data_IF_037917933363
#
_entry.id   IF_037917933363
#
_cell.length_a   1.000
_cell.length_b   1.000
_cell.length_c   1.000
_cell.angle_alpha   90.00
_cell.angle_beta   90.00
_cell.angle_gamma   90.00
#
_symmetry.space_group_name_H-M   'P 1'
#
loop_
_entity.id
_entity.type
_entity.pdbx_description
1 polymer ?
#
# COMPACT_ATOMS: atom_id res chain seq x y z
N UNK A 1 -9.15 27.10 12.32
CA UNK A 1 -8.30 25.99 12.70
C UNK A 1 -8.94 25.41 13.38
N UNK A 2 -9.79 25.24 14.18
CA UNK A 2 -10.35 24.25 15.03
C UNK A 2 -11.43 23.04 14.49
N UNK A 3 -12.25 23.96 13.51
CA UNK A 3 -13.18 22.69 13.15
C UNK A 3 -12.28 21.74 12.11
N UNK A 4 -10.85 22.43 11.83
CA UNK A 4 -10.46 20.93 10.80
C UNK A 4 -9.16 20.36 11.73
N UNK A 5 -9.01 20.83 12.87
CA UNK A 5 -8.37 19.81 13.72
C UNK A 5 -9.06 18.46 13.99
N UNK A 6 -10.46 19.11 14.48
CA UNK A 6 -12.07 18.38 14.69
C UNK A 6 -11.88 17.52 13.69
N UNK A 7 -12.12 17.46 12.37
CA UNK A 7 -12.29 16.76 11.05
C UNK A 7 -11.07 15.91 11.05
N UNK A 8 -9.93 16.10 11.15
CA UNK A 8 -8.49 15.56 11.52
C UNK A 8 -8.64 14.44 12.16
N UNK A 9 -9.03 14.61 13.34
CA UNK A 9 -9.17 13.53 14.75
C UNK A 9 -10.25 12.58 14.38
N UNK A 10 -11.15 13.40 14.22
CA UNK A 10 -12.82 12.03 13.70
C UNK A 10 -12.14 11.34 12.65
N UNK A 11 -11.80 11.62 11.34
CA UNK A 11 -10.82 11.10 10.74
C UNK A 11 -9.91 10.08 10.84
N UNK A 12 -8.90 9.54 12.17
CA UNK A 12 -8.06 9.07 12.92
C UNK A 12 -7.35 9.14 12.26
N UNK A 13 -6.98 10.47 12.38
CA UNK A 13 -4.82 11.05 12.25
C UNK A 13 -4.61 10.91 13.31
N UNK A 14 -3.43 10.35 13.57
CA UNK A 14 -2.81 10.67 14.89
C UNK A 14 -2.30 11.68 15.41
N UNK A 15 -3.05 12.06 16.68
CA UNK A 15 -2.87 13.19 17.12
C UNK A 15 -1.44 14.48 16.94
N UNK A 16 -0.20 13.54 16.91
CA UNK A 16 1.12 14.16 16.86
C UNK A 16 1.03 14.93 15.55
N UNK A 17 0.44 14.16 14.57
CA UNK A 17 0.08 14.47 12.77
C UNK A 17 -0.74 15.40 12.65
N UNK A 18 -1.50 15.97 13.54
CA UNK A 18 -2.77 17.00 13.41
C UNK A 18 -2.13 17.70 13.98
N UNK A 19 -1.28 17.42 15.40
CA UNK A 19 -0.99 18.80 15.76
C UNK A 19 0.02 19.86 14.86
N UNK A 20 0.94 19.15 14.27
CA UNK A 20 2.57 19.22 13.65
C UNK A 20 1.05 20.26 12.22
N UNK A 21 0.49 19.49 11.22
CA UNK A 21 -0.40 19.97 9.98
C UNK A 21 -1.07 21.52 10.69
N UNK A 22 -1.80 21.46 11.40
CA UNK A 22 -2.65 22.46 12.07
C UNK A 22 -1.36 23.78 12.71
N UNK A 23 -0.35 23.36 13.22
CA UNK A 23 0.42 24.41 13.18
C UNK A 23 1.13 24.95 11.63
N UNK A 24 1.52 24.11 11.18
CA UNK A 24 1.72 24.51 9.61
C UNK A 24 1.21 25.95 9.15
N UNK A 25 -0.15 25.09 9.02
CA UNK A 25 -1.14 25.87 8.28
C UNK A 25 -1.56 26.72 8.99
N UNK A 26 -1.29 27.45 10.33
CA UNK A 26 -1.44 28.39 11.17
C UNK A 26 -0.46 29.60 10.79
N UNK A 27 0.42 28.85 10.63
CA UNK A 27 2.28 29.74 10.48
C UNK A 27 1.87 30.27 9.14
N UNK A 28 1.90 29.23 8.29
CA UNK A 28 1.39 29.99 6.68
C UNK A 28 0.65 31.17 6.51
N UNK A 29 -0.66 30.78 7.14
CA UNK A 29 -1.70 31.84 6.84
C UNK A 29 -1.44 32.72 7.66
N UNK A 30 -0.63 33.54 8.26
CA UNK A 30 -0.01 34.46 9.01
C UNK A 30 0.69 35.38 8.21
N UNK A 31 2.12 34.42 7.91
CA UNK A 31 3.31 34.85 6.61
C UNK A 31 2.26 35.41 5.24
N UNK A 32 1.38 35.29 4.63
CA UNK A 32 0.84 35.57 3.50
C UNK A 32 -0.38 36.98 3.89
N UNK A 33 0.40 37.53 2.99
CA UNK A 33 -0.55 39.29 2.73
C UNK A 33 -1.60 39.09 1.96
N UNK A 34 -2.30 39.56 2.06
CA UNK A 34 -3.88 38.89 1.66
C UNK A 34 -3.69 40.12 -0.29
N UNK A 35 -3.62 38.81 -1.17
CA UNK A 35 -3.19 38.72 -2.39
C UNK A 35 -4.29 39.11 -2.91
N UNK A 36 -4.35 41.12 -3.54
CA UNK A 36 -5.74 41.75 -4.36
C UNK A 36 -6.40 40.80 -5.12
N UNK A 37 -7.48 40.61 -5.37
CA UNK A 37 -8.22 40.26 -6.35
C UNK A 37 -8.66 38.66 -5.90
N UNK A 38 -8.19 37.95 -4.58
CA UNK A 38 -8.37 36.36 -4.31
C UNK A 38 -8.64 36.75 -2.68
N UNK A 39 -10.07 36.03 -2.51
CA UNK A 39 -10.81 36.12 -1.73
C UNK A 39 -9.87 35.36 -0.64
N UNK A 40 -10.25 36.01 0.94
CA UNK A 40 -9.02 35.34 1.69
C UNK A 40 -10.18 33.81 2.22
N UNK A 41 -11.12 33.58 1.98
CA UNK A 41 -11.38 32.39 2.23
C UNK A 41 -10.89 31.16 1.27
N UNK A 42 -10.31 31.34 0.09
CA UNK A 42 -9.76 30.71 -1.18
C UNK A 42 -8.80 30.65 -0.86
N UNK A 43 -7.80 31.80 0.08
CA UNK A 43 -6.47 31.49 0.06
C UNK A 43 -5.99 30.61 1.54
N UNK A 44 -7.06 30.44 2.24
CA UNK A 44 -7.50 29.55 3.46
C UNK A 44 -7.11 28.17 2.96
N UNK A 45 -8.32 27.88 1.93
CA UNK A 45 -8.42 26.70 1.28
C UNK A 45 -7.29 26.04 0.79
N UNK A 46 -6.55 26.86 0.02
CA UNK A 46 -5.51 26.43 -0.18
C UNK A 46 -4.28 26.32 0.05
N UNK A 47 -4.05 26.81 1.18
CA UNK A 47 -3.10 26.56 2.11
C UNK A 47 -3.22 25.23 3.22
N UNK A 48 -4.42 25.07 3.44
CA UNK A 48 -4.87 23.60 3.62
C UNK A 48 -3.88 22.88 2.50
N UNK A 49 -5.13 22.65 1.65
CA UNK A 49 -5.12 21.91 0.34
C UNK A 49 -2.96 21.71 0.04
N UNK A 50 -2.31 22.79 -0.07
CA UNK A 50 -0.73 22.52 -0.46
C UNK A 50 -0.33 22.08 0.99
N UNK A 51 -1.02 22.09 1.92
CA UNK A 51 -0.02 21.44 3.04
C UNK A 51 -0.59 19.80 3.42
N UNK A 52 -1.84 19.21 2.90
CA UNK A 52 -2.42 18.44 2.39
C UNK A 52 -0.98 17.49 2.03
N UNK A 53 -1.44 18.36 0.72
CA UNK A 53 -0.50 17.36 -0.11
C UNK A 53 1.11 17.12 -0.34
N UNK A 54 1.41 17.97 0.87
CA UNK A 54 3.23 17.63 1.47
C UNK A 54 2.92 16.66 2.51
N UNK A 55 1.87 16.76 3.39
CA UNK A 55 1.56 15.27 4.54
C UNK A 55 1.60 14.16 3.82
N UNK A 56 0.99 14.41 2.43
CA UNK A 56 0.96 12.79 2.00
C UNK A 56 1.89 12.53 0.82
N UNK A 57 3.36 13.17 0.96
CA UNK A 57 4.17 12.81 0.11
C UNK A 57 4.59 13.53 -0.86
N UNK A 58 3.89 14.21 -1.53
CA UNK A 58 4.10 15.47 -2.65
C UNK A 58 3.62 14.95 -4.09
N UNK A 59 5.09 13.91 -4.50
CA UNK A 59 5.04 13.45 -6.00
C UNK A 59 4.86 11.98 -5.94
N UNK A 60 4.37 11.91 -7.37
CA UNK A 60 3.81 10.46 -7.63
C UNK A 60 5.08 9.66 -8.13
N UNK A 61 5.86 8.49 -7.61
CA UNK A 61 6.43 7.90 -8.02
C UNK A 61 5.77 6.35 -8.50
N UNK A 62 6.44 6.15 -9.48
CA UNK A 62 6.27 4.41 -10.21
C UNK A 62 6.67 3.75 -9.44
N UNK A 63 6.46 2.58 -9.87
CA UNK A 63 6.36 0.92 -9.06
C UNK A 63 8.38 1.25 -10.08
N UNK A 64 8.80 0.80 -9.53
CA UNK A 64 10.54 0.94 -9.79
C UNK A 64 10.61 -0.90 -9.98
N UNK A 65 10.80 -0.97 -11.11
CA UNK A 65 10.89 -2.67 -11.76
C UNK A 65 12.60 -3.57 -11.70
N UNK A 66 12.68 -4.05 -11.28
CA UNK A 66 14.49 -4.77 -10.97
C UNK A 66 14.61 -5.18 -12.88
N UNK A 67 16.09 -4.52 -12.69
CA UNK A 67 17.00 -4.83 -14.13
C UNK A 67 16.80 -6.64 -15.02
N UNK A 68 16.49 -7.34 -14.09
CA UNK A 68 16.18 -8.87 -14.57
C UNK A 68 15.56 -9.35 -13.71
N UNK A 69 13.75 -10.01 -14.68
CA UNK A 69 12.72 -10.53 -14.05
C UNK A 69 13.41 -11.68 -13.04
N UNK A 70 12.19 -12.44 -12.26
CA UNK A 70 11.14 -11.44 -11.58
C UNK A 70 11.52 -10.54 -10.93
N UNK A 71 10.62 -8.86 -10.93
CA UNK A 71 10.59 -7.84 -9.70
C UNK A 71 9.94 -8.78 -9.23
N UNK A 72 10.58 -8.98 -7.83
CA UNK A 72 9.62 -9.42 -6.15
C UNK A 72 8.82 -8.47 -5.42
N UNK A 73 7.56 -8.55 -5.14
CA UNK A 73 6.85 -7.61 -4.68
C UNK A 73 6.17 -8.47 -3.59
N UNK A 74 6.52 -7.81 -2.46
CA UNK A 74 6.34 -8.58 -0.84
C UNK A 74 5.09 -7.59 -0.09
N UNK A 75 3.69 -7.73 -0.10
CA UNK A 75 2.60 -7.57 0.64
C UNK A 75 2.88 -7.87 2.39
N UNK A 76 3.73 -6.83 2.73
CA UNK A 76 3.73 -6.74 4.44
C UNK A 76 2.47 -5.80 5.31
N UNK A 77 1.89 -6.51 5.75
CA UNK A 77 1.31 -5.33 6.97
C UNK A 77 0.19 -6.03 8.36
N UNK A 78 -0.40 -5.50 8.59
CA UNK A 78 -0.94 -6.05 9.84
C UNK A 78 -2.22 -6.57 9.10
N UNK A 79 -2.58 -7.88 10.14
CA UNK A 79 -4.28 -8.56 10.22
C UNK A 79 -5.01 -7.67 9.73
N UNK A 80 -5.53 -7.79 8.96
CA UNK A 80 -7.11 -7.41 8.25
C UNK A 80 -7.23 -6.27 7.56
N UNK A 81 -6.04 -5.57 6.84
CA UNK A 81 -5.56 -4.76 6.37
C UNK A 81 -5.71 -4.45 4.72
N UNK A 82 -6.24 -5.80 4.17
CA UNK A 82 -6.57 -6.34 3.15
C UNK A 82 -4.88 -6.87 2.19
N UNK A 83 -4.44 -7.45 2.60
CA UNK A 83 -2.95 -7.95 1.81
C UNK A 83 -3.23 -8.76 0.69
N UNK A 84 -4.08 -9.66 0.68
CA UNK A 84 -4.40 -10.86 -0.19
C UNK A 84 -5.45 -10.22 -1.48
N UNK A 85 -6.07 -9.29 -0.76
CA UNK A 85 -6.88 -8.24 -2.10
C UNK A 85 -6.02 -7.41 -2.79
N UNK A 86 -4.94 -6.51 -1.95
CA UNK A 86 -4.47 -5.88 -2.79
C UNK A 86 -3.18 -7.25 -3.75
N UNK A 87 -2.71 -7.68 -3.37
CA UNK A 87 -2.15 -9.19 -4.19
C UNK A 87 -2.53 -9.06 -5.50
N UNK A 88 -4.21 -9.41 -5.46
CA UNK A 88 -4.61 -9.70 -6.52
C UNK A 88 -4.88 -8.53 -7.40
N UNK A 89 -5.42 -7.18 -6.87
CA UNK A 89 -5.36 -5.66 -7.16
C UNK A 89 -4.10 -5.70 -8.13
N UNK A 90 -3.25 -5.63 -7.39
CA UNK A 90 -1.37 -5.49 -7.91
C UNK A 90 -1.46 -5.94 -9.25
N UNK A 91 -1.55 -7.47 -9.29
CA UNK A 91 -1.61 -8.80 -10.36
C UNK A 91 -2.36 -7.89 -11.57
N UNK A 92 -3.50 -7.85 -11.36
CA UNK A 92 -4.16 -6.97 -12.38
C UNK A 92 -3.83 -5.98 -13.08
N UNK A 93 -3.49 -5.01 -12.20
CA UNK A 93 -3.01 -3.49 -12.66
C UNK A 93 -1.62 -3.68 -13.18
N UNK A 94 -1.01 -4.40 -12.70
CA UNK A 94 0.56 -4.94 -13.79
C UNK A 94 0.30 -5.55 -14.81
N UNK A 95 -0.85 -6.39 -14.91
CA UNK A 95 -1.35 -7.04 -16.31
C UNK A 95 -1.92 -6.29 -17.22
N UNK A 96 -2.79 -5.50 -16.83
CA UNK A 96 -3.16 -4.41 -17.53
C UNK A 96 -1.99 -3.68 -18.44
N UNK A 97 -1.21 -3.44 -17.17
CA UNK A 97 0.23 -2.66 -17.99
C UNK A 97 1.18 -3.42 -18.71
N UNK A 98 0.87 -4.69 -19.22
CA UNK A 98 1.31 -5.58 -20.36
C UNK A 98 2.30 -6.58 -19.38
N UNK A 99 2.46 -6.59 -18.21
CA UNK A 99 3.46 -7.30 -17.24
C UNK A 99 2.89 -8.90 -17.07
N UNK A 100 3.43 -9.44 -16.77
CA UNK A 100 2.99 -11.16 -16.66
C UNK A 100 3.18 -11.36 -14.99
N UNK A 101 2.46 -11.59 -14.67
CA UNK A 101 2.02 -11.67 -12.73
C UNK A 101 2.38 -13.16 -12.23
N UNK A 102 2.95 -13.60 -11.09
CA UNK A 102 2.48 -14.55 -10.41
C UNK A 102 2.20 -14.47 -9.10
N UNK A 103 1.03 -14.72 -8.61
CA UNK A 103 1.15 -14.74 -6.87
C UNK A 103 2.04 -16.03 -6.34
N UNK A 104 1.57 -15.44 -4.93
CA UNK A 104 3.02 -16.77 -4.51
C UNK A 104 2.12 -16.65 -2.64
N UNK A 105 1.50 -17.83 -2.82
CA UNK A 105 0.84 -18.15 -0.96
C UNK A 105 1.61 -17.81 -0.02
N UNK A 106 2.00 -17.26 0.73
CA UNK A 106 2.80 -17.35 2.00
C UNK A 106 1.71 -16.74 3.07
N UNK A 107 0.62 -16.68 2.91
CA UNK A 107 0.11 -16.73 4.42
C UNK A 107 -0.77 -18.33 4.78
N UNK A 108 0.36 -19.19 5.37
CA UNK A 108 -0.24 -20.40 5.82
C UNK A 108 -0.99 -20.83 7.00
N UNK A 109 -1.03 -19.39 7.58
CA UNK A 109 -1.38 -19.42 8.98
C UNK A 109 -3.03 -19.10 9.21
N UNK A 110 -3.54 -18.16 8.09
CA UNK A 110 -4.92 -17.53 8.04
C UNK A 110 -5.39 -18.83 7.42
N UNK A 111 -6.81 -19.20 8.45
CA UNK A 111 -7.86 -19.90 7.49
C UNK A 111 -8.17 -19.74 6.56
N UNK A 112 -8.44 -20.91 5.15
CA UNK A 112 -8.68 -19.97 3.42
C UNK A 112 -7.75 -19.23 3.48
N UNK A 113 -7.04 -18.87 3.54
CA UNK A 113 -6.17 -17.40 3.18
C UNK A 113 -5.65 -17.91 1.77
N UNK A 114 -4.96 -19.30 1.72
CA UNK A 114 -4.59 -19.61 0.59
C UNK A 114 -5.81 -19.70 -0.56
N UNK A 115 -7.05 -20.10 -0.08
CA UNK A 115 -8.43 -20.35 -1.22
C UNK A 115 -8.89 -19.19 -1.30
N UNK A 116 -8.78 -18.04 -0.71
CA UNK A 116 -8.94 -16.62 -1.29
C UNK A 116 -8.25 -16.23 -1.83
N UNK A 117 -6.65 -16.37 -1.87
CA UNK A 117 -5.91 -15.72 -2.71
C UNK A 117 -6.36 -16.69 -4.22
N UNK A 118 -6.54 -18.10 -4.67
CA UNK A 118 -6.48 -18.75 -5.85
C UNK A 118 -7.96 -17.99 -5.98
N UNK A 119 -9.20 -17.59 -5.33
CA UNK A 119 -10.40 -17.22 -5.88
C UNK A 119 -10.26 -15.99 -6.52
N UNK A 120 -9.37 -15.39 -5.96
CA UNK A 120 -9.00 -13.53 -6.38
C UNK A 120 -8.34 -13.71 -7.63
N UNK A 121 -7.37 -14.67 -7.28
CA UNK A 121 -6.45 -14.67 -8.88
C UNK A 121 -7.00 -15.29 -10.05
N UNK A 122 -8.03 -16.18 -9.93
CA UNK A 122 -8.54 -16.54 -10.90
C UNK A 122 -9.64 -15.28 -11.48
N UNK A 123 -10.23 -14.99 -10.82
CA UNK A 123 -11.21 -13.56 -10.91
C UNK A 123 -10.56 -12.59 -11.90
N UNK A 124 -9.01 -12.69 -12.02
CA UNK A 124 -8.21 -11.32 -12.73
C UNK A 124 -7.16 -12.36 -13.77
N UNK A 125 -6.97 -13.80 -13.88
CA UNK A 125 -6.13 -14.73 -14.51
C UNK A 125 -5.07 -14.69 -14.44
N UNK A 126 -4.88 -14.53 -13.30
CA UNK A 126 -3.22 -14.46 -12.66
C UNK A 126 -2.70 -15.73 -11.99
N UNK A 127 -1.74 -16.82 -12.39
CA UNK A 127 -1.79 -17.59 -11.85
C UNK A 127 -1.64 -17.34 -10.21
N UNK A 128 -1.26 -18.47 -9.32
CA UNK A 128 -1.16 -18.80 -7.80
C UNK A 128 0.33 -19.66 -7.48
N UNK A 129 0.82 -19.74 -6.90
CA UNK A 129 2.03 -20.48 -6.45
C UNK A 129 1.75 -21.10 -5.11
N UNK A 130 1.24 -22.23 -4.88
CA UNK A 130 1.05 -22.77 -3.40
C UNK A 130 1.41 -24.11 -3.37
N UNK A 131 1.95 -24.21 -1.91
CA UNK A 131 2.13 -25.74 -1.82
C UNK A 131 1.64 -26.10 -0.09
N UNK A 132 0.10 -25.64 0.25
CA UNK A 132 -0.91 -25.88 1.35
C UNK A 132 -0.40 -25.08 2.51
N UNK A 133 -0.56 -25.74 3.62
CA UNK A 133 -0.56 -24.59 5.07
C UNK A 133 1.00 -25.45 5.61
N UNK A 134 1.40 -26.80 5.30
CA UNK A 134 2.30 -27.73 5.67
C UNK A 134 3.67 -27.29 5.21
N UNK A 135 3.74 -26.41 4.40
CA UNK A 135 5.12 -25.81 4.08
C UNK A 135 5.65 -24.50 4.61
N UNK A 136 6.78 -23.79 5.34
CA UNK A 136 6.48 -22.99 6.34
C UNK A 136 7.08 -21.98 4.51
N UNK A 137 6.18 -20.58 5.10
CA UNK A 137 6.40 -19.36 4.35
C UNK A 137 7.29 -19.20 3.57
N UNK A 138 8.91 -19.03 4.10
CA UNK A 138 9.92 -19.11 3.49
C UNK A 138 10.72 -19.65 2.18
N UNK A 139 10.21 -21.30 2.29
CA UNK A 139 10.34 -22.23 1.28
C UNK A 139 9.21 -21.87 0.10
N UNK A 140 7.63 -21.66 0.35
CA UNK A 140 6.48 -21.56 -0.67
C UNK A 140 7.48 -20.49 -1.44
N UNK A 141 7.79 -19.09 -0.37
CA UNK A 141 8.36 -18.03 -1.43
C UNK A 141 9.61 -18.29 -2.44
N UNK A 142 10.69 -19.12 -1.56
CA UNK A 142 11.58 -19.36 -2.70
C UNK A 142 11.28 -20.35 -3.61
N UNK A 143 10.71 -21.55 -3.32
CA UNK A 143 9.63 -22.19 -4.58
C UNK A 143 9.21 -21.64 -5.25
N UNK A 144 8.34 -20.74 -5.14
CA UNK A 144 7.72 -19.77 -5.60
C UNK A 144 8.49 -18.89 -6.84
N UNK A 145 9.57 -18.33 -6.24
CA UNK A 145 10.31 -17.57 -7.13
C UNK A 145 11.08 -18.26 -8.09
N UNK A 146 11.70 -19.14 -7.99
CA UNK A 146 12.27 -20.30 -8.94
C UNK A 146 11.14 -20.66 -10.10
N UNK A 147 9.82 -20.98 -9.47
CA UNK A 147 8.40 -21.59 -10.42
C UNK A 147 8.33 -19.91 -11.28
N UNK A 148 8.63 -18.70 -10.92
CA UNK A 148 8.27 -17.74 -11.46
C UNK A 148 9.32 -17.22 -12.88
N UNK A 149 10.41 -17.42 -12.15
CA UNK A 149 12.12 -17.41 -13.57
C UNK A 149 11.64 -18.22 -14.49
N UNK A 150 11.27 -19.82 -13.95
CA UNK A 150 11.59 -21.05 -14.79
C UNK A 150 10.24 -20.56 -15.89
N UNK A 151 9.05 -19.76 -15.60
CA UNK A 151 8.10 -19.72 -16.10
C UNK A 151 8.21 -17.79 -16.95
N UNK A 152 9.35 -17.38 -17.07
CA UNK A 152 9.58 -16.20 -17.38
C UNK A 152 8.49 -15.34 -17.28
N UNK A 153 7.78 -15.14 -15.35
CA UNK A 153 7.21 -14.48 -15.53
C UNK A 153 7.91 -13.17 -14.88
N UNK A 154 7.25 -11.85 -15.37
CA UNK A 154 8.28 -10.38 -14.87
C UNK A 154 7.80 -9.74 -13.63
N UNK A 155 6.85 -10.11 -12.94
CA UNK A 155 6.55 -9.94 -11.73
C UNK A 155 6.05 -11.51 -10.76
N UNK A 156 6.51 -11.60 -9.56
CA UNK A 156 6.29 -12.11 -8.47
C UNK A 156 5.91 -11.54 -7.54
N UNK A 157 4.67 -11.56 -7.09
CA UNK A 157 4.22 -11.23 -5.83
C UNK A 157 3.87 -12.16 -4.65
N UNK A 158 4.10 -11.82 -3.60
CA UNK A 158 4.32 -12.47 -2.33
C UNK A 158 3.00 -12.05 -1.73
N UNK A 159 1.68 -13.45 -0.85
CA UNK A 159 1.17 -12.37 0.22
C UNK A 159 1.35 -13.06 1.36
N UNK A 160 2.05 -11.97 2.40
CA UNK A 160 2.00 -12.73 3.30
C UNK A 160 1.66 -12.94 4.36
N UNK A 161 1.10 -13.69 5.63
CA UNK A 161 0.27 -13.51 6.84
C UNK A 161 0.23 -12.22 7.26
N UNK A 162 -0.16 -11.42 8.27
CA UNK A 162 -0.78 -9.91 8.64
C UNK A 162 0.22 -10.48 10.28
N UNK A 163 1.07 -9.60 10.55
CA UNK A 163 1.50 -9.35 11.88
C UNK A 163 0.39 -8.56 13.04
N UNK A 164 0.72 -8.96 14.18
CA UNK A 164 0.37 -8.31 14.93
C UNK A 164 0.82 -6.86 15.65
N UNK A 165 0.64 -5.94 16.01
CA UNK A 165 1.62 -4.84 16.44
C UNK A 165 2.39 -5.39 17.45
N UNK A 166 1.69 -6.34 18.50
CA UNK A 166 2.59 -6.60 19.46
C UNK A 166 3.35 -7.47 19.54
N UNK A 167 3.46 -8.42 18.44
CA UNK A 167 4.41 -9.73 18.11
C UNK A 167 5.74 -8.29 17.13
N UNK A 168 6.47 -8.24 18.58
CA UNK A 168 8.03 -7.86 18.73
C UNK A 168 8.55 -9.02 18.47
N UNK A 169 9.03 -9.81 17.41
CA UNK A 169 9.96 -10.77 17.18
C UNK A 169 11.20 -11.29 18.17
N UNK A 170 11.48 -12.30 17.73
CA UNK A 170 12.57 -13.24 18.98
C UNK A 170 11.74 -13.44 20.52
#
# INVERSE_FOLDING_TARGET
MRDIRRALLEADVSLPVVRRFVQSVSDQAIGIGVIRGVKPDQQLVKIVHDELVKLMGGEVSELVFAKSAPTVILLAGLQGVGKTTVCAKLANYLKKQGKSCMLIAGDVYRPAAIDQLVILSEQVGVPVYTEGTDVKPSEIARKGLAEAKKKNIDVAIVDTAGRLQTLNGY
#
